data_IF_716187504117
#
_entry.id   IF_716187504117
#
_cell.length_a   1.000
_cell.length_b   1.000
_cell.length_c   1.000
_cell.angle_alpha   90.00
_cell.angle_beta   90.00
_cell.angle_gamma   90.00
#
_symmetry.space_group_name_H-M   'P 1'
#
loop_
_entity.id
_entity.type
_entity.pdbx_description
1 polymer ?
#
# COMPACT_ATOMS: atom_id res chain seq x y z
N UNK A 1 4.84 5.67 -19.54
CA UNK A 1 4.25 6.56 -18.35
C UNK A 1 4.84 6.73 -17.00
N UNK A 2 4.25 7.86 -16.38
CA UNK A 2 5.40 7.61 -14.82
C UNK A 2 4.27 7.21 -13.65
N UNK A 3 4.73 6.59 -12.76
CA UNK A 3 3.74 5.92 -11.68
C UNK A 3 4.39 6.59 -10.43
N UNK A 4 3.39 7.10 -9.82
CA UNK A 4 3.52 7.64 -8.18
C UNK A 4 3.66 6.89 -6.91
N UNK A 5 4.29 7.00 -6.19
CA UNK A 5 4.32 6.38 -4.93
C UNK A 5 4.28 7.49 -3.68
N UNK A 6 3.00 7.77 -3.49
CA UNK A 6 3.21 8.98 -2.10
C UNK A 6 4.06 8.09 -0.77
N UNK A 7 4.15 7.17 -0.44
CA UNK A 7 4.67 6.89 0.82
C UNK A 7 5.29 5.40 0.11
N UNK A 8 6.81 5.08 0.82
CA UNK A 8 7.62 4.56 0.99
C UNK A 8 8.13 4.25 2.05
N UNK A 9 7.87 2.69 3.29
CA UNK A 9 8.74 2.41 4.18
C UNK A 9 10.02 1.75 3.52
N UNK A 10 10.65 2.08 4.56
CA UNK A 10 11.91 0.95 4.20
C UNK A 10 12.62 0.53 5.22
N UNK A 11 12.83 -0.64 5.33
CA UNK A 11 13.32 -0.76 6.37
C UNK A 11 14.29 -2.48 6.15
N UNK A 12 15.19 -3.19 7.24
CA UNK A 12 15.57 -4.42 6.83
C UNK A 12 15.05 -5.78 7.54
N UNK A 13 15.15 -6.62 7.05
CA UNK A 13 14.36 -7.91 6.88
C UNK A 13 15.63 -8.77 7.01
N UNK A 14 15.48 -9.85 8.66
CA UNK A 14 16.84 -10.73 8.64
C UNK A 14 16.86 -11.47 7.32
N UNK A 15 18.24 -11.82 7.08
CA UNK A 15 18.94 -12.31 6.06
C UNK A 15 18.75 -11.78 4.79
N UNK A 16 18.54 -10.44 4.75
CA UNK A 16 18.14 -9.77 3.41
C UNK A 16 19.83 -8.78 3.83
N UNK A 17 20.90 -8.69 2.64
CA UNK A 17 21.75 -7.50 2.48
C UNK A 17 21.58 -6.25 2.03
N UNK A 18 20.44 -5.18 2.92
CA UNK A 18 20.17 -4.18 2.37
C UNK A 18 19.31 -3.39 3.17
N UNK A 19 18.80 -2.50 2.63
CA UNK A 19 17.14 -2.24 3.05
C UNK A 19 15.58 -2.36 2.03
N UNK A 20 15.09 -2.64 2.19
CA UNK A 20 14.34 -3.70 1.56
C UNK A 20 12.73 -2.52 1.66
N UNK A 21 11.94 -2.39 0.89
CA UNK A 21 10.23 -2.02 0.59
C UNK A 21 9.52 -3.04 1.58
N UNK A 22 9.39 -2.18 2.87
CA UNK A 22 8.04 -3.50 3.32
C UNK A 22 6.76 -2.58 3.58
N UNK A 23 6.50 -0.97 2.92
CA UNK A 23 5.45 -0.87 2.28
C UNK A 23 5.23 0.19 0.93
N UNK A 24 4.84 0.17 -0.20
CA UNK A 24 4.13 1.23 -1.08
C UNK A 24 3.13 1.86 -0.41
N UNK A 25 2.76 2.68 -0.50
CA UNK A 25 1.41 3.33 -0.06
C UNK A 25 1.17 4.57 -0.67
N UNK A 26 -0.16 4.67 -1.12
CA UNK A 26 -0.98 6.32 -1.37
C UNK A 26 -1.64 6.62 0.04
N UNK A 27 -1.87 8.32 -0.26
CA UNK A 27 -1.81 8.76 0.59
C UNK A 27 -3.02 9.99 0.36
N UNK A 28 -4.23 10.58 0.51
CA UNK A 28 -5.03 10.96 0.31
C UNK A 28 -5.89 11.72 1.65
N UNK A 29 -6.15 13.15 1.56
CA UNK A 29 -6.73 13.99 2.00
C UNK A 29 -7.75 13.99 1.65
N UNK A 30 -8.37 13.46 0.90
CA UNK A 30 -9.88 13.92 0.35
C UNK A 30 -10.95 13.67 1.29
N UNK A 31 -12.26 13.63 1.01
CA UNK A 31 -13.95 13.22 1.71
C UNK A 31 -14.10 12.34 1.09
N UNK A 32 -13.82 12.15 0.24
CA UNK A 32 -14.16 10.88 -1.04
C UNK A 32 -13.46 9.75 0.26
N UNK A 33 -13.77 8.44 -0.06
CA UNK A 33 -13.27 7.24 0.70
C UNK A 33 -12.17 6.57 -0.06
N UNK A 34 -11.49 5.99 0.19
CA UNK A 34 -10.94 5.06 -0.97
C UNK A 34 -11.38 3.85 -1.29
N UNK A 35 -11.32 4.11 -2.74
CA UNK A 35 -11.81 2.37 -3.34
C UNK A 35 -11.00 1.34 -3.85
N UNK A 36 -11.47 0.30 -4.45
CA UNK A 36 -10.66 -0.89 -4.69
C UNK A 36 -9.50 -0.21 -6.29
N UNK A 37 -10.11 0.53 -6.81
CA UNK A 37 -9.41 1.13 -7.83
C UNK A 37 -7.81 1.56 -7.07
N UNK A 38 -8.04 2.43 -6.04
CA UNK A 38 -6.70 2.86 -5.62
C UNK A 38 -5.44 1.27 -4.92
N UNK A 39 -6.55 0.59 -4.40
CA UNK A 39 -5.20 -0.89 -4.10
C UNK A 39 -5.18 -1.43 -5.58
N UNK A 40 -6.19 -1.93 -6.74
CA UNK A 40 -5.61 -1.98 -7.74
C UNK A 40 -4.40 -1.26 -8.24
N UNK A 41 -4.09 -0.28 -8.36
CA UNK A 41 -3.13 0.73 -9.21
C UNK A 41 -1.72 0.47 -7.67
N UNK A 42 -1.84 0.44 -6.81
CA UNK A 42 -0.68 -0.28 -5.78
C UNK A 42 0.08 -1.31 -6.17
N UNK A 43 -1.07 -1.96 -6.45
CA UNK A 43 -0.93 -3.94 -6.85
C UNK A 43 -0.22 -3.72 -8.20
N UNK A 44 -0.62 -2.93 -9.22
CA UNK A 44 -0.12 -2.60 -10.45
C UNK A 44 1.57 -2.30 -10.27
N UNK A 45 1.86 -1.23 -9.50
CA UNK A 45 2.54 -0.46 -8.90
C UNK A 45 4.01 -1.54 -8.48
N UNK A 46 2.99 -2.30 -8.01
CA UNK A 46 3.99 -3.43 -7.08
C UNK A 46 4.57 -4.30 -8.43
N UNK A 47 3.97 -5.18 -8.83
CA UNK A 47 4.02 -5.77 -10.10
C UNK A 47 5.12 -4.85 -11.28
N UNK A 48 5.25 -3.64 -11.46
CA UNK A 48 6.05 -2.86 -12.06
C UNK A 48 7.70 -2.90 -11.45
N UNK A 49 7.33 -2.79 -9.81
CA UNK A 49 8.56 -2.59 -9.10
C UNK A 49 9.44 -3.63 -8.99
N UNK A 50 8.92 -5.10 -8.65
CA UNK A 50 8.99 -6.54 -8.74
C UNK A 50 9.86 -6.91 -9.84
N UNK A 51 9.10 -6.67 -11.04
CA UNK A 51 9.59 -6.69 -12.30
C UNK A 51 11.23 -6.31 -12.20
N UNK A 52 11.56 -5.57 -11.74
CA UNK A 52 13.01 -4.61 -11.47
C UNK A 52 13.80 -4.83 -10.38
N UNK A 53 13.46 -5.93 -10.32
CA UNK A 53 13.98 -6.30 -8.63
C UNK A 53 14.20 -5.19 -7.59
N UNK A 54 13.81 -4.48 -7.74
CA UNK A 54 13.93 -3.35 -7.15
C UNK A 54 13.64 -3.51 -5.94
N UNK A 55 14.50 -3.02 -4.29
CA UNK A 55 14.14 -2.89 -2.92
C UNK A 55 13.18 -4.18 -2.75
N UNK A 56 13.07 -5.73 -2.97
CA UNK A 56 12.21 -6.55 -2.37
C UNK A 56 10.85 -6.03 -2.51
N UNK A 57 10.36 -5.01 -3.30
CA UNK A 57 8.88 -4.62 -3.42
C UNK A 57 8.07 -5.77 -3.76
N UNK A 58 8.04 -7.05 -4.51
CA UNK A 58 7.43 -7.99 -4.19
C UNK A 58 6.92 -8.48 -2.67
N UNK A 59 7.39 -8.56 -1.50
CA UNK A 59 7.00 -8.55 -0.59
C UNK A 59 6.54 -7.62 0.06
N UNK A 60 6.73 -6.48 -0.29
CA UNK A 60 6.20 -5.12 0.20
C UNK A 60 4.45 -4.89 0.64
N UNK A 61 4.05 -4.36 1.19
CA UNK A 61 3.05 -4.36 1.92
C UNK A 61 2.03 -3.13 1.51
N UNK A 62 0.80 -3.24 0.91
CA UNK A 62 0.11 -1.69 0.34
C UNK A 62 -0.52 -1.10 1.37
N UNK A 63 -0.06 -0.10 1.04
CA UNK A 63 -0.95 0.88 2.18
C UNK A 63 -1.58 1.75 1.98
N UNK A 64 -2.80 2.36 2.33
CA UNK A 64 -3.96 2.69 2.11
C UNK A 64 -4.07 4.62 3.21
N UNK A 65 -3.74 5.40 2.76
CA UNK A 65 -3.78 6.43 4.33
C UNK A 65 -5.04 7.13 3.40
N UNK A 66 -5.79 7.29 4.70
CA UNK A 66 -7.00 7.81 3.84
C UNK A 66 -7.97 9.09 5.09
N UNK A 67 -8.43 10.50 4.42
CA UNK A 67 -9.28 10.77 6.34
C UNK A 67 -10.16 10.83 5.68
N UNK A 68 -11.40 10.36 4.11
CA UNK A 68 -12.73 10.34 4.14
C UNK A 68 -12.67 8.85 4.46
N UNK A 69 -12.16 7.65 5.07
CA UNK A 69 -12.37 6.59 5.16
C UNK A 69 -11.92 5.51 4.19
N UNK A 70 -13.06 4.63 4.32
CA UNK A 70 -12.58 3.28 2.94
C UNK A 70 -13.96 2.51 2.41
N UNK A 71 -14.05 2.58 1.45
CA UNK A 71 -15.21 2.23 0.53
C UNK A 71 -15.56 0.51 1.34
N UNK A 72 -16.83 -0.21 1.30
CA UNK A 72 -17.12 -1.09 1.78
C UNK A 72 -16.77 -2.61 1.14
N UNK A 73 -16.26 -2.43 0.09
CA UNK A 73 -16.09 -3.73 -1.17
C UNK A 73 -14.26 -3.26 -0.87
N UNK A 74 -13.70 -2.38 -0.89
CA UNK A 74 -12.28 -2.38 -0.21
C UNK A 74 -12.04 -2.71 1.00
N UNK A 75 -12.45 -2.64 2.15
CA UNK A 75 -12.98 -2.95 3.44
C UNK A 75 -12.90 -4.76 3.32
N UNK A 76 -14.01 -5.16 2.81
CA UNK A 76 -14.11 -6.76 2.43
C UNK A 76 -12.87 -7.05 2.08
N UNK A 77 -12.36 -6.97 0.85
CA UNK A 77 -11.37 -6.83 0.02
C UNK A 77 -9.83 -7.03 1.15
N UNK A 78 -9.71 -6.37 2.14
CA UNK A 78 -8.68 -5.99 2.84
C UNK A 78 -8.84 -7.44 4.57
N UNK A 79 -9.58 -7.51 4.28
CA UNK A 79 -10.29 -8.08 5.99
C UNK A 79 -9.55 -9.71 5.70
N UNK A 80 -9.50 -10.64 4.62
CA UNK A 80 -8.62 -11.24 4.23
C UNK A 80 -7.04 -11.63 3.82
N UNK A 81 -6.49 -9.75 3.50
CA UNK A 81 -5.35 -9.77 3.30
C UNK A 81 -4.40 -9.62 4.68
N UNK A 82 -3.39 -10.05 4.59
CA UNK A 82 -2.08 -9.54 5.44
C UNK A 82 -1.65 -8.82 4.78
N UNK A 83 -1.45 -8.26 3.98
CA UNK A 83 -0.36 -7.44 2.65
C UNK A 83 -1.17 -6.63 2.44
N UNK A 84 -2.49 -5.83 2.85
CA UNK A 84 -2.93 -4.71 2.90
C UNK A 84 -2.69 -4.21 4.23
N UNK A 85 -2.68 -2.48 4.25
CA UNK A 85 -2.69 -1.83 5.66
C UNK A 85 -3.62 -0.77 5.54
N UNK A 86 -4.87 -0.57 5.82
CA UNK A 86 -5.89 0.39 5.62
C UNK A 86 -5.43 1.16 7.14
N UNK A 87 -5.06 2.85 6.83
CA UNK A 87 -5.09 3.97 7.92
C UNK A 87 -5.92 4.65 7.46
N UNK A 88 -6.50 5.09 8.55
CA UNK A 88 -7.23 6.42 8.66
C UNK A 88 -7.41 6.82 9.87
N UNK A 89 -8.04 8.28 9.80
CA UNK A 89 -7.97 9.32 10.48
C UNK A 89 -8.69 8.98 12.03
N UNK A 90 -9.62 7.83 11.97
CA UNK A 90 -10.40 7.37 13.42
C UNK A 90 -9.88 5.61 13.49
N UNK A 91 -9.37 5.63 14.68
CA UNK A 91 -8.98 4.48 14.97
C UNK A 91 -9.96 3.80 15.43
N UNK A 92 -10.29 2.42 15.14
CA UNK A 92 -11.58 2.10 15.30
C UNK A 92 -10.85 1.96 16.92
N UNK A 93 -11.78 2.44 17.91
CA UNK A 93 -12.19 2.40 19.12
C UNK A 93 -12.70 0.95 19.62
#
# INVERSE_FOLDING_TARGET
MKHEVDVLALGTRAGSAGRQALLLGAAKAGVQPRDLRDLRRLEHIRVLLSAHERLGAASAKLGLFARGGFAGDLLAEASGRDDVVLVDLNPAV
#
